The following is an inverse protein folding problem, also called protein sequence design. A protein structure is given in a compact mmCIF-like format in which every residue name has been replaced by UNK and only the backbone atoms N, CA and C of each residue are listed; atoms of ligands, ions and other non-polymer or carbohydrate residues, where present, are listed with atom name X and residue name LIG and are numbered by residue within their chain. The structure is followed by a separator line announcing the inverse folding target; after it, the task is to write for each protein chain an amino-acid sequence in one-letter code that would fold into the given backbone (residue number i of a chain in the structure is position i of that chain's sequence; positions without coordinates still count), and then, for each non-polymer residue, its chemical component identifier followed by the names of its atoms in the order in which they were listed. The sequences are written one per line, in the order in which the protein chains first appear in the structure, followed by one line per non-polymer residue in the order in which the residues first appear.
data_IF_500104581896
#
_entry.id   IF_500104581896
#
_cell.length_a   1.000
_cell.length_b   1.000
_cell.length_c   1.000
_cell.angle_alpha   90.00
_cell.angle_beta   90.00
_cell.angle_gamma   90.00
#
_symmetry.space_group_name_H-M   'P 1'
#
loop_
_entity.id
_entity.type
_entity.pdbx_description
1 polymer ?
#
# COMPACT_ATOMS: atom_id res chain seq x y z
N UNK A 1 -6.33 -5.21 -17.39
CA UNK A 1 -5.79 -6.05 -16.56
C UNK A 1 -6.29 -6.60 -15.56
N UNK A 2 -7.68 -7.05 -15.34
CA UNK A 2 -8.78 -7.73 -14.46
C UNK A 2 -8.47 -9.27 -14.40
N UNK A 3 -7.86 -9.73 -15.50
CA UNK A 3 -7.83 -11.30 -15.55
C UNK A 3 -6.14 -11.75 -15.09
N UNK A 4 -5.26 -10.89 -14.74
CA UNK A 4 -4.11 -10.78 -13.99
C UNK A 4 -4.01 -10.65 -12.68
N UNK A 5 -4.67 -9.22 -12.44
CA UNK A 5 -4.49 -9.12 -11.36
C UNK A 5 -5.76 -9.20 -9.89
N UNK A 6 -6.98 -9.44 -10.61
CA UNK A 6 -8.35 -10.04 -10.44
C UNK A 6 -9.00 -8.47 -9.36
N UNK A 7 -10.29 -9.23 -9.41
CA UNK A 7 -11.51 -7.87 -8.92
C UNK A 7 -12.20 -8.72 -7.94
N UNK A 8 -11.40 -9.43 -7.14
CA UNK A 8 -12.17 -10.13 -5.74
C UNK A 8 -12.08 -9.05 -4.88
N UNK A 9 -13.56 -8.92 -4.56
CA UNK A 9 -13.57 -7.98 -3.13
C UNK A 9 -12.74 -8.04 -1.74
N UNK A 10 -12.64 -6.57 -1.45
CA UNK A 10 -11.84 -6.56 -0.03
C UNK A 10 -12.75 -5.42 0.75
N UNK A 11 -12.48 -5.80 2.03
CA UNK A 11 -12.63 -4.14 2.75
C UNK A 11 -11.02 -3.36 3.02
N UNK A 12 -10.79 -2.61 2.61
CA UNK A 12 -9.62 -1.84 3.58
C UNK A 12 -10.19 -1.82 4.89
N UNK A 13 -9.47 -1.83 5.82
CA UNK A 13 -9.95 -0.88 7.67
C UNK A 13 -8.96 -0.11 7.93
N UNK A 14 -10.07 1.12 8.46
CA UNK A 14 -9.55 1.97 8.66
C UNK A 14 -9.50 2.06 9.96
N UNK A 15 -8.14 1.56 9.95
CA UNK A 15 -7.20 1.72 11.69
C UNK A 15 -5.94 2.39 11.78
N UNK A 16 -5.06 2.51 12.67
CA UNK A 16 -3.97 2.91 13.01
C UNK A 16 -2.99 2.48 12.01
N UNK A 17 -2.92 1.22 11.84
CA UNK A 17 -2.03 0.48 10.73
C UNK A 17 -2.18 0.78 8.96
N UNK A 18 -3.81 1.35 8.81
CA UNK A 18 -3.63 1.71 7.87
C UNK A 18 -3.11 3.42 7.28
N UNK A 19 -1.69 3.52 6.79
CA UNK A 19 -1.25 5.07 6.69
C UNK A 19 -0.46 4.97 5.38
N UNK A 20 -0.57 5.88 4.95
CA UNK A 20 0.68 6.27 3.62
C UNK A 20 2.09 7.02 4.43
N UNK A 21 2.96 6.43 4.91
CA UNK A 21 4.09 6.99 5.36
C UNK A 21 5.38 6.70 4.56
N UNK A 22 6.48 7.50 5.00
CA UNK A 22 7.99 6.83 4.43
C UNK A 22 8.03 6.42 3.55
N UNK A 23 6.94 6.36 2.43
CA UNK A 23 7.34 6.40 1.29
C UNK A 23 6.55 4.81 0.26
N UNK A 24 5.64 4.81 1.78
CA UNK A 24 4.73 2.95 1.45
C UNK A 24 3.41 3.72 1.91
N UNK A 25 3.04 2.60 1.29
CA UNK A 25 1.01 2.67 1.63
C UNK A 25 1.05 1.15 2.32
N UNK A 26 0.60 1.26 3.66
CA UNK A 26 0.57 -0.08 4.24
C UNK A 26 -1.33 0.41 4.80
N UNK A 27 -1.59 -1.09 4.40
CA UNK A 27 -2.92 -1.68 4.02
C UNK A 27 -3.67 -2.73 4.76
N UNK A 28 -4.19 -2.36 5.92
CA UNK A 28 -4.83 -3.42 6.07
C UNK A 28 -6.10 -3.72 5.79
N UNK A 29 -6.24 -5.04 4.69
CA UNK A 29 -7.38 -5.73 4.38
C UNK A 29 -7.91 -6.95 4.80
N UNK A 30 -9.07 -6.75 4.41
CA UNK A 30 -10.41 -8.31 4.72
C UNK A 30 -10.47 -8.58 3.54
N UNK A 31 -10.96 -9.98 3.66
CA UNK A 31 -11.25 -10.75 2.80
C UNK A 31 -11.69 -12.05 3.52
N UNK A 32 -12.65 -12.85 2.34
CA UNK A 32 -12.99 -14.22 2.52
C UNK A 32 -11.79 -15.51 2.41
N UNK A 33 -11.80 -16.12 3.06
CA UNK A 33 -11.06 -17.16 2.77
C UNK A 33 -11.25 -18.62 2.92
N UNK A 34 -11.79 -19.08 2.31
CA UNK A 34 -12.00 -20.70 2.97
C UNK A 34 -11.02 -22.18 2.38
N UNK A 35 -10.46 -21.93 1.58
CA UNK A 35 -9.02 -22.67 1.76
C UNK A 35 -7.25 -22.38 2.20
N UNK A 36 -7.39 -22.07 2.81
CA UNK A 36 -6.01 -21.72 3.42
C UNK A 36 -4.83 -21.89 3.06
N UNK A 37 -5.14 -23.01 1.79
CA UNK A 37 -3.76 -23.45 0.70
C UNK A 37 -3.91 -22.69 -0.46
N UNK A 38 -5.31 -21.96 -0.70
CA UNK A 38 -4.97 -21.32 -2.13
C UNK A 38 -4.48 -20.04 -1.82
N UNK A 39 -3.23 -19.51 -2.08
CA UNK A 39 -2.78 -18.09 -2.20
C UNK A 39 -3.29 -17.34 -2.72
N UNK A 40 -3.70 -16.02 -2.03
CA UNK A 40 -4.42 -14.95 -2.67
C UNK A 40 -2.76 -13.91 -3.15
N UNK A 41 -3.57 -12.87 -4.29
CA UNK A 41 -2.48 -11.94 -4.78
C UNK A 41 -3.02 -10.86 -4.37
N UNK A 42 -2.21 -10.07 -4.11
CA UNK A 42 -2.61 -8.56 -3.48
C UNK A 42 -1.42 -7.73 -4.85
N UNK A 43 -1.75 -6.21 -5.21
CA UNK A 43 -1.18 -5.80 -6.10
C UNK A 43 -1.67 -4.04 -5.78
N UNK A 44 -1.00 -3.12 -6.15
CA UNK A 44 -0.89 -1.70 -6.07
C UNK A 44 -0.82 -1.41 -7.55
N UNK A 45 -1.56 -0.93 -8.37
CA UNK A 45 -1.61 0.12 -9.56
C UNK A 45 -1.67 1.09 -9.42
N UNK A 46 -0.98 1.83 -10.45
CA UNK A 46 -1.21 3.22 -10.52
C UNK A 46 -2.39 3.17 -11.21
N UNK A 47 -3.13 4.11 -11.11
CA UNK A 47 -4.56 4.61 -11.90
C UNK A 47 -3.47 5.69 -13.31
N UNK A 48 -4.72 5.26 -14.32
CA UNK A 48 -4.04 5.63 -15.47
C UNK A 48 -4.57 7.22 -15.62
N UNK A 49 -5.08 7.85 -14.84
CA UNK A 49 -5.66 8.88 -14.46
C UNK A 49 -4.56 10.13 -14.97
N UNK A 50 -4.74 11.14 -16.02
CA UNK A 50 -3.79 11.92 -16.35
C UNK A 50 -4.37 13.11 -15.18
N UNK A 51 -4.96 13.20 -14.94
CA UNK A 51 -5.75 14.66 -13.55
C UNK A 51 -5.15 14.04 -12.36
N UNK A 52 -5.06 13.14 -11.72
CA UNK A 52 -4.53 12.95 -10.55
C UNK A 52 -3.41 11.80 -10.56
N UNK A 53 -1.75 11.77 -10.37
CA UNK A 53 -1.52 11.21 -10.41
C UNK A 53 -0.81 10.31 -9.42
N UNK A 54 -1.49 10.96 -8.34
CA UNK A 54 -1.67 10.32 -6.94
C UNK A 54 -2.77 9.27 -6.58
N UNK A 55 -3.05 8.69 -7.33
CA UNK A 55 -4.35 8.23 -7.59
C UNK A 55 -4.42 6.40 -7.56
N UNK A 56 -4.10 5.43 -6.61
CA UNK A 56 -3.81 4.15 -6.72
C UNK A 56 -4.75 3.37 -6.77
N UNK A 57 -5.14 1.81 -7.83
CA UNK A 57 -6.06 1.04 -6.89
C UNK A 57 -5.45 -0.11 -6.25
N UNK A 58 -5.66 -0.56 -5.32
CA UNK A 58 -5.80 -1.59 -4.78
C UNK A 58 -6.59 -3.13 -5.49
N UNK A 59 -5.46 -4.32 -6.07
CA UNK A 59 -5.92 -5.38 -6.57
C UNK A 59 -6.09 -6.52 -5.69
N UNK A 60 -6.81 -7.34 -6.08
CA UNK A 60 -6.93 -8.57 -5.27
C UNK A 60 -7.34 -9.87 -6.23
N UNK A 61 -6.36 -11.10 -6.01
CA UNK A 61 -6.80 -12.28 -6.65
C UNK A 61 -6.86 -13.52 -5.52
N UNK A 62 -8.08 -13.73 -5.27
CA UNK A 62 -8.34 -15.11 -4.63
C UNK A 62 -8.19 -16.52 -5.38
N UNK A 63 -8.06 -16.26 -6.28
CA UNK A 63 -7.75 -17.43 -7.12
C UNK A 63 -9.01 -18.61 -7.25
N UNK A 64 -10.21 -17.68 -7.22
CA UNK A 64 -11.48 -18.82 -6.63
C UNK A 64 -11.91 -18.46 -5.27
N UNK A 65 -11.10 -18.47 -4.51
CA UNK A 65 -11.28 -18.66 -2.76
C UNK A 65 -11.75 -17.60 -2.13
N UNK A 66 -13.15 -17.07 -2.53
CA UNK A 66 -14.17 -16.06 -2.81
C UNK A 66 -15.05 -16.32 -1.56
N UNK A 67 -15.18 -17.49 -0.78
CA UNK A 67 -15.84 -17.59 0.23
C UNK A 67 -15.69 -18.49 1.75
N UNK A 68 -16.58 -18.60 3.15
CA UNK A 68 -15.41 -19.15 3.80
C UNK A 68 -16.18 -18.03 4.96
N UNK A 69 -14.41 -17.91 5.87
CA UNK A 69 -14.83 -16.88 7.00
C UNK A 69 -13.27 -15.07 6.65
N UNK A 70 -14.01 -14.98 7.30
CA UNK A 70 -13.42 -13.34 7.09
C UNK A 70 -11.39 -13.71 7.89
N UNK A 71 -10.50 -13.12 7.18
CA UNK A 71 -9.54 -12.73 7.17
C UNK A 71 -8.90 -11.90 7.06
N UNK A 72 -8.19 -11.40 8.06
CA UNK A 72 -6.95 -9.60 7.55
C UNK A 72 -5.70 -10.30 7.36
N UNK A 73 -5.56 -9.23 6.48
CA UNK A 73 -4.10 -9.22 5.22
C UNK A 73 -3.93 -7.69 6.03
N UNK A 74 -2.14 -7.79 6.00
CA UNK A 74 -1.29 -6.71 6.46
C UNK A 74 -0.32 -6.50 5.12
N UNK A 75 -0.27 -5.22 4.55
CA UNK A 75 0.72 -5.41 3.11
C UNK A 75 1.19 -3.92 3.38
N UNK A 76 2.50 -3.73 2.79
CA UNK A 76 2.69 -2.33 2.69
C UNK A 76 3.69 -2.35 0.84
N UNK A 77 3.34 -1.51 0.45
CA UNK A 77 3.18 -1.14 -0.70
C UNK A 77 4.27 0.36 -1.33
N UNK A 78 5.46 -0.25 -1.68
CA UNK A 78 6.49 0.92 -2.28
C UNK A 78 5.56 2.37 -3.23
N UNK A 79 6.17 3.65 -3.08
CA UNK A 79 5.30 4.21 -3.85
C UNK A 79 6.14 5.09 -4.13
N UNK A 80 7.14 4.24 -4.51
CA UNK A 80 8.40 5.06 -5.32
C UNK A 80 8.09 4.76 -7.24
N UNK A 81 7.60 4.50 -7.72
CA UNK A 81 6.70 5.05 -8.51
C UNK A 81 5.86 5.80 -9.08
N UNK A 82 5.58 6.94 -8.14
CA UNK A 82 5.12 7.89 -7.96
C UNK A 82 5.98 9.70 -8.19
N UNK A 83 5.15 10.49 -8.46
CA UNK A 83 5.88 11.60 -8.78
C UNK A 83 6.70 12.33 -7.13
N UNK A 84 7.53 12.92 -7.33
CA UNK A 84 7.80 13.62 -6.20
C UNK A 84 6.88 14.22 -6.11
N UNK A 85 6.55 15.20 -4.08
CA UNK A 85 5.72 15.53 -4.08
C UNK A 85 6.42 17.00 -3.49
N UNK A 86 8.06 16.96 -4.13
CA UNK A 86 8.79 18.38 -3.40
C UNK A 86 8.70 18.82 -2.28
N UNK A 87 8.34 17.76 -1.62
CA UNK A 87 8.30 17.95 0.04
C UNK A 87 6.84 18.95 0.21
N UNK A 88 6.07 18.65 -0.14
CA UNK A 88 4.74 18.71 -0.20
C UNK A 88 3.76 17.48 0.10
N UNK A 89 2.74 17.93 0.91
CA UNK A 89 1.68 17.01 1.53
C UNK A 89 0.72 16.90 0.57
N UNK A 90 0.46 16.07 -0.24
CA UNK A 90 -0.30 16.02 -1.26
C UNK A 90 -1.62 14.28 -0.46
N UNK A 91 -3.04 14.86 -1.24
CA UNK A 91 -3.97 13.52 -0.92
C UNK A 91 -3.53 12.30 -2.66
N UNK A 92 -3.49 11.52 -1.85
CA UNK A 92 -3.05 9.72 -2.04
C UNK A 92 -4.06 9.47 -2.16
N UNK A 93 -4.74 9.17 -3.53
CA UNK A 93 -6.20 8.35 -3.52
C UNK A 93 -6.14 6.87 -3.76
N UNK A 94 -6.14 6.24 -2.50
CA UNK A 94 -7.37 4.29 -3.15
C UNK A 94 -8.35 4.51 -3.64
N UNK A 95 -8.41 3.40 -4.39
CA UNK A 95 -9.44 2.70 -4.95
C UNK A 95 -9.39 1.28 -4.68
N UNK A 96 -10.46 0.74 -4.38
CA UNK A 96 -10.79 -0.71 -4.63
C UNK A 96 -12.19 -1.32 -4.60
N UNK A 97 -12.15 -2.18 -5.04
CA UNK A 97 -13.39 -3.25 -5.39
C UNK A 97 -13.90 -3.77 -4.34
N UNK A 98 -14.83 -3.26 -3.60
CA UNK A 98 -15.24 -3.67 -1.69
C UNK A 98 -16.50 -4.59 -2.21
N UNK A 99 -17.07 -5.12 -1.17
CA UNK A 99 -17.99 -6.14 -0.98
C UNK A 99 -19.36 -5.18 -1.60
N UNK A 100 -19.59 -4.08 -1.20
CA UNK A 100 -20.52 -3.39 -0.93
C UNK A 100 -20.67 -2.53 -2.75
N UNK A 101 -19.58 -3.09 -3.66
CA UNK A 101 -19.24 -1.94 -4.45
C UNK A 101 -17.72 -1.09 -4.80
N UNK A 102 -17.70 -0.24 -5.82
CA UNK A 102 -16.37 0.49 -5.56
C UNK A 102 -16.11 1.25 -4.50
N UNK A 103 -15.21 1.73 -3.74
CA UNK A 103 -14.68 2.33 -2.65
C UNK A 103 -13.34 3.26 -2.77
N UNK A 104 -13.39 4.15 -2.16
CA UNK A 104 -12.35 4.86 -2.30
C UNK A 104 -11.91 5.63 -0.63
N UNK A 105 -10.54 6.00 -0.42
CA UNK A 105 -10.10 6.71 0.78
C UNK A 105 -8.88 7.32 0.19
N UNK A 106 -8.73 8.70 1.11
CA UNK A 106 -7.82 9.88 0.87
C UNK A 106 -6.73 9.62 1.96
N UNK A 107 -5.49 9.72 1.56
CA UNK A 107 -4.22 9.51 2.81
C UNK A 107 -3.72 10.99 2.66
N UNK A 108 -3.08 11.53 3.51
CA UNK A 108 -1.88 12.53 3.88
C UNK A 108 -0.79 11.98 3.10
N UNK A 109 0.41 11.81 1.96
CA UNK A 109 1.47 11.66 1.55
C UNK A 109 2.09 12.88 1.20
N UNK A 110 3.59 12.35 1.61
CA UNK A 110 4.70 13.52 1.08
C UNK A 110 5.52 12.25 1.15
N UNK A 111 6.54 12.43 -0.18
CA UNK A 111 7.71 11.66 -0.25
C UNK A 111 8.54 11.89 0.36
N UNK A 112 9.13 10.62 0.48
CA UNK A 112 10.56 10.68 1.73
C UNK A 112 11.48 11.34 1.46
N UNK A 113 12.03 12.12 2.53
CA UNK A 113 12.92 13.28 2.30
C UNK A 113 14.00 12.11 2.41
N UNK A 114 15.15 12.44 1.12
CA UNK A 114 16.63 11.91 1.34
C UNK A 114 17.14 12.59 2.34
N UNK A 115 17.32 11.65 3.37
CA UNK A 115 18.29 11.72 4.45
C UNK A 115 19.81 11.91 4.18
N UNK A 116 20.43 13.09 3.32
CA UNK A 116 21.52 13.11 3.33
C UNK A 116 22.41 13.29 4.31
N UNK A 117 23.07 12.67 5.11
CA UNK A 117 23.69 13.17 6.24
C UNK A 117 25.12 14.21 6.17
N UNK A 118 24.55 15.07 6.71
CA UNK A 118 24.86 16.65 6.24
C UNK A 118 26.64 16.37 6.74
N UNK A 119 26.96 15.50 6.90
CA UNK A 119 28.38 14.93 7.42
C UNK A 119 28.97 13.38 7.29
N UNK A 120 29.83 12.91 6.25
CA UNK A 120 29.68 11.90 6.38
C UNK A 120 30.75 11.41 7.91
N UNK A 121 31.28 12.36 8.76
CA UNK A 121 31.18 11.75 10.34
C UNK A 121 30.14 11.40 11.02
N UNK A 122 29.19 11.64 10.89
CA UNK A 122 27.82 10.79 11.31
C UNK A 122 27.77 9.14 10.83
N UNK A 123 27.72 9.51 10.28
CA UNK A 123 27.94 7.63 9.27
C UNK A 123 28.79 6.60 9.84
N UNK A 124 29.99 7.04 9.99
CA UNK A 124 31.27 6.48 10.94
C UNK A 124 30.57 6.40 12.15
N UNK A 125 30.19 6.85 12.91
CA UNK A 125 29.62 6.64 14.44
C UNK A 125 28.87 5.65 14.71
N UNK A 126 28.04 5.75 13.69
CA UNK A 126 26.96 4.53 13.85
C UNK A 126 27.18 3.25 13.32
N UNK A 127 28.34 2.97 12.41
CA UNK A 127 28.80 1.68 12.64
C UNK A 127 29.85 1.18 13.89
N UNK A 128 30.10 2.00 14.51
CA UNK A 128 31.11 1.42 15.58
C UNK A 128 30.11 0.84 17.23
N UNK A 129 28.79 0.95 17.24
CA UNK A 129 28.47 0.51 18.11
C UNK A 129 28.24 -1.10 18.15
N UNK A 130 29.41 -1.71 18.16
CA UNK A 130 29.41 -3.00 18.63
C UNK A 130 28.97 -2.98 20.24
N UNK A 131 27.40 -4.02 19.83
CA UNK A 131 27.01 -4.66 20.85
C UNK A 131 27.93 -5.35 21.65
N UNK A 132 28.54 -5.17 23.11
CA UNK A 132 29.21 -5.94 23.94
C UNK A 132 28.20 -6.76 24.82
#
# INVERSE_FOLDING_TARGET
NDTVYGTDPVEIVNDWVTIAEDGYLTLRFRTQQGDYQTKHFVNLLLSENPENPYEVEFRHNAKGDIYGRYADGLVAFKLDALPDTEGKTVKLKLKWKSFSGEKSAEFDYCTRKSVTPESPAITSVRNSLNLQ
#
